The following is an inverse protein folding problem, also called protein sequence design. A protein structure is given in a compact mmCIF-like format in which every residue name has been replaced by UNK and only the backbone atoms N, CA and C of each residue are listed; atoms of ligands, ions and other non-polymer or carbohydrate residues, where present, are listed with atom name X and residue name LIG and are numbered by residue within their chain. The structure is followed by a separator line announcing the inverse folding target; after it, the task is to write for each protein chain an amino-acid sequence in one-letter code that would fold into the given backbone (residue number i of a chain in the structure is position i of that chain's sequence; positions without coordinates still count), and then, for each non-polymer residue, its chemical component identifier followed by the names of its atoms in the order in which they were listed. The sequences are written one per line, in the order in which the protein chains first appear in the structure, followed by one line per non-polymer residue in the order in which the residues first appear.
data_IF_526931765830
#
_entry.id   IF_526931765830
#
_cell.length_a   1.000
_cell.length_b   1.000
_cell.length_c   1.000
_cell.angle_alpha   90.00
_cell.angle_beta   90.00
_cell.angle_gamma   90.00
#
_symmetry.space_group_name_H-M   'P 1'
#
loop_
_entity.id
_entity.type
_entity.pdbx_description
1 polymer ?
#
# COMPACT_ATOMS: atom_id res chain seq x y z
N UNK A 1 15.38 -32.01 -27.53
CA UNK A 1 14.90 -31.56 -26.00
C UNK A 1 14.40 -30.47 -26.39
N UNK A 2 12.99 -30.54 -25.99
CA UNK A 2 12.14 -29.44 -25.73
C UNK A 2 12.33 -28.49 -24.70
N UNK A 3 12.97 -28.04 -24.80
CA UNK A 3 12.64 -26.61 -23.51
C UNK A 3 11.43 -25.94 -23.55
N UNK A 4 10.18 -26.44 -23.03
CA UNK A 4 9.03 -25.42 -22.15
C UNK A 4 9.57 -24.97 -21.79
N UNK A 5 9.90 -22.99 -22.16
CA UNK A 5 10.12 -22.28 -21.57
C UNK A 5 8.55 -21.65 -20.83
N UNK A 6 8.34 -22.04 -19.32
CA UNK A 6 7.40 -21.84 -18.83
C UNK A 6 7.80 -20.48 -18.67
N UNK A 7 6.91 -19.62 -19.25
CA UNK A 7 6.86 -18.02 -19.27
C UNK A 7 6.05 -17.50 -17.76
N UNK A 8 6.47 -17.67 -16.53
CA UNK A 8 5.55 -17.54 -15.59
C UNK A 8 4.88 -16.29 -15.85
N UNK A 9 3.65 -15.79 -15.84
CA UNK A 9 3.03 -14.96 -15.80
C UNK A 9 2.48 -14.39 -14.28
N UNK A 10 3.87 -13.87 -13.91
CA UNK A 10 3.77 -13.63 -12.03
C UNK A 10 2.63 -12.56 -12.44
N UNK A 11 1.85 -12.89 -11.23
CA UNK A 11 0.18 -12.24 -11.35
C UNK A 11 0.33 -10.72 -10.93
N UNK A 12 0.12 -9.82 -11.83
CA UNK A 12 0.40 -8.49 -12.12
C UNK A 12 -1.08 -7.95 -12.21
N UNK A 13 -0.95 -7.38 -10.78
CA UNK A 13 -1.98 -6.80 -10.53
C UNK A 13 -1.90 -5.32 -9.09
N UNK A 14 -2.55 -4.14 -9.73
CA UNK A 14 -2.96 -3.19 -8.53
C UNK A 14 -4.30 -3.89 -7.93
N UNK A 15 -4.38 -4.56 -6.64
CA UNK A 15 -5.30 -5.60 -6.91
C UNK A 15 -6.90 -4.15 -5.60
N UNK A 16 -7.55 -4.42 -6.10
CA UNK A 16 -8.91 -3.38 -5.70
C UNK A 16 -9.04 -4.00 -4.16
N UNK A 17 -9.71 -3.33 -3.72
CA UNK A 17 -10.23 -3.56 -1.86
C UNK A 17 -11.31 -4.45 -1.40
N UNK A 18 -11.50 -5.58 -0.60
CA UNK A 18 -12.09 -5.78 0.09
C UNK A 18 -12.77 -5.33 1.23
N UNK A 19 -14.12 -5.66 0.85
CA UNK A 19 -14.96 -4.97 2.13
C UNK A 19 -15.50 -5.71 3.02
N UNK A 20 -15.32 -6.12 4.16
CA UNK A 20 -15.44 -6.67 5.27
C UNK A 20 -15.65 -6.35 6.90
N UNK A 21 -16.08 -6.64 7.74
CA UNK A 21 -15.73 -6.81 9.66
C UNK A 21 -14.29 -5.96 9.31
N UNK A 22 -13.22 -7.07 9.12
CA UNK A 22 -11.91 -6.63 9.30
C UNK A 22 -11.67 -5.46 8.70
N UNK A 23 -11.89 -4.79 7.78
CA UNK A 23 -11.57 -3.38 6.82
C UNK A 23 -12.17 -2.46 7.32
N UNK A 24 -13.71 -2.56 8.19
CA UNK A 24 -14.22 -1.62 8.62
C UNK A 24 -13.28 -1.10 10.19
N UNK A 25 -13.34 -2.50 10.56
CA UNK A 25 -11.73 -2.30 12.43
C UNK A 25 -10.75 -1.61 12.19
N UNK A 26 -10.31 -1.77 10.88
CA UNK A 26 -9.00 -1.71 10.24
C UNK A 26 -9.46 0.02 10.15
N UNK A 27 -9.89 0.68 9.29
CA UNK A 27 -10.19 1.91 9.04
C UNK A 27 -10.68 2.81 10.51
N UNK A 28 -11.00 2.23 11.48
CA UNK A 28 -11.24 3.03 12.38
C UNK A 28 -9.93 2.87 13.20
N UNK A 29 -9.13 1.93 13.05
CA UNK A 29 -7.82 1.98 13.73
C UNK A 29 -6.72 3.04 13.11
N UNK A 30 -6.64 3.53 12.16
CA UNK A 30 -6.31 4.60 11.25
C UNK A 30 -4.58 3.61 10.06
N UNK A 31 -4.37 3.64 9.06
CA UNK A 31 -3.02 3.60 8.39
C UNK A 31 -1.81 3.40 9.32
N UNK A 32 -0.77 2.05 8.91
CA UNK A 32 0.39 1.98 9.52
C UNK A 32 0.97 3.37 8.74
N UNK A 33 2.15 3.32 10.05
CA UNK A 33 3.43 4.41 9.42
C UNK A 33 4.09 4.14 7.99
N UNK A 34 3.91 5.25 7.46
CA UNK A 34 4.48 5.03 5.88
C UNK A 34 5.77 4.25 5.79
N UNK A 35 6.47 4.40 6.50
CA UNK A 35 7.71 3.27 6.52
C UNK A 35 7.42 1.72 6.56
N UNK A 36 6.85 1.54 7.80
CA UNK A 36 6.03 0.45 8.17
C UNK A 36 4.97 -0.37 6.27
N UNK A 37 4.27 0.21 6.29
CA UNK A 37 3.67 0.24 4.71
C UNK A 37 4.60 0.18 4.26
N UNK A 38 5.54 0.94 3.60
CA UNK A 38 6.86 0.79 2.70
C UNK A 38 7.47 -0.51 2.72
N UNK A 39 7.64 -1.33 3.93
CA UNK A 39 8.75 -2.00 4.56
C UNK A 39 7.85 -3.67 4.46
N UNK A 40 6.48 -2.99 4.69
CA UNK A 40 5.82 -4.52 4.79
C UNK A 40 5.24 -5.15 6.11
N UNK A 41 5.55 -4.23 6.54
CA UNK A 41 5.66 -4.52 8.43
C UNK A 41 4.08 -3.59 9.23
N UNK A 42 3.10 -4.51 8.90
CA UNK A 42 1.53 -4.24 9.20
C UNK A 42 0.81 -5.45 9.50
N UNK A 43 0.14 -5.60 10.62
CA UNK A 43 -0.59 -7.11 10.62
C UNK A 43 -1.43 -7.58 9.38
N UNK A 44 -1.83 -8.94 8.68
CA UNK A 44 -2.53 -9.63 8.14
C UNK A 44 -3.04 -10.54 8.40
N UNK A 45 -4.38 -10.83 8.82
CA UNK A 45 -4.48 -12.26 9.06
C UNK A 45 -4.34 -13.11 8.61
N UNK A 46 -4.00 -14.74 9.15
CA UNK A 46 -3.10 -15.81 8.50
C UNK A 46 -4.57 -16.84 7.86
N UNK A 47 -4.25 -17.51 6.92
CA UNK A 47 -4.86 -18.16 6.57
C UNK A 47 -5.99 -19.18 7.31
N UNK A 48 -5.37 -19.97 8.57
CA UNK A 48 -5.98 -20.41 9.76
C UNK A 48 -7.37 -19.63 10.04
N UNK A 49 -7.58 -18.09 9.68
CA UNK A 49 -8.12 -17.02 10.29
C UNK A 49 -9.13 -17.49 9.41
N UNK A 50 -9.34 -16.99 8.60
CA UNK A 50 -9.92 -16.72 7.05
C UNK A 50 -10.44 -18.52 6.80
N UNK A 51 -10.06 -19.31 7.34
CA UNK A 51 -10.53 -21.28 7.46
C UNK A 51 -11.35 -21.11 8.12
N UNK A 52 -11.44 -20.71 9.73
CA UNK A 52 -11.92 -20.53 10.10
C UNK A 52 -13.46 -20.00 10.17
N UNK A 53 -12.93 -18.64 9.68
CA UNK A 53 -14.59 -17.96 9.41
C UNK A 53 -15.14 -18.82 8.54
N UNK A 54 -14.44 -18.94 7.45
CA UNK A 54 -15.47 -19.79 6.59
C UNK A 54 -15.77 -21.04 6.63
N UNK A 55 -15.21 -21.97 7.73
CA UNK A 55 -16.22 -23.23 8.43
C UNK A 55 -17.32 -22.54 9.51
N UNK A 56 -17.10 -21.24 10.13
CA UNK A 56 -18.35 -20.53 11.10
C UNK A 56 -19.24 -20.22 10.25
N UNK A 57 -19.40 -19.59 9.09
CA UNK A 57 -20.17 -18.73 8.22
C UNK A 57 -20.38 -19.68 7.42
N UNK A 58 -20.13 -20.86 6.42
CA UNK A 58 -19.94 -21.62 5.00
C UNK A 58 -20.95 -22.44 5.62
N UNK A 59 -20.89 -22.50 6.71
CA UNK A 59 -22.59 -23.75 7.13
C UNK A 59 -23.61 -23.53 7.44
N UNK A 60 -23.71 -21.71 8.01
CA UNK A 60 -25.20 -20.98 8.47
C UNK A 60 -26.05 -21.24 6.92
N UNK A 61 -27.59 -21.28 7.16
CA UNK A 61 -28.19 -21.03 6.38
C UNK A 61 -29.22 -19.79 6.40
N UNK A 62 -29.38 -18.82 7.81
CA UNK A 62 -29.40 -17.68 8.22
C UNK A 62 -28.23 -16.24 8.46
N UNK A 63 -27.34 -16.11 7.61
CA UNK A 63 -26.13 -15.32 7.21
C UNK A 63 -27.29 -13.60 7.31
N UNK A 64 -26.79 -12.83 8.32
CA UNK A 64 -26.98 -11.68 8.33
C UNK A 64 -26.12 -11.26 6.71
N UNK A 65 -26.56 -9.91 6.16
CA UNK A 65 -26.07 -9.61 4.83
C UNK A 65 -24.33 -9.34 5.20
N UNK A 66 -24.57 -8.57 6.18
CA UNK A 66 -22.59 -8.65 6.58
C UNK A 66 -21.90 -10.21 6.75
N UNK A 67 -22.89 -11.08 6.85
CA UNK A 67 -22.16 -12.27 7.37
C UNK A 67 -21.68 -12.58 5.51
N UNK A 68 -22.38 -12.31 4.48
CA UNK A 68 -21.67 -12.46 3.50
C UNK A 68 -20.80 -11.81 3.19
N UNK A 69 -20.57 -11.08 3.37
CA UNK A 69 -19.08 -10.12 3.01
C UNK A 69 -18.12 -10.94 3.52
N UNK A 70 -18.07 -10.52 5.31
CA UNK A 70 -16.59 -11.88 5.57
C UNK A 70 -17.09 -13.11 5.02
N UNK A 71 -17.87 -13.59 4.64
CA UNK A 71 -17.54 -14.89 4.05
C UNK A 71 -16.76 -15.03 3.12
N UNK A 72 -17.58 -13.99 1.74
CA UNK A 72 -16.50 -13.87 0.42
C UNK A 72 -15.22 -13.51 0.48
N UNK A 73 -15.06 -12.49 1.56
CA UNK A 73 -13.51 -11.61 1.52
C UNK A 73 -12.78 -12.79 2.10
N UNK A 74 -13.25 -13.29 3.31
CA UNK A 74 -12.59 -15.18 3.64
C UNK A 74 -12.32 -16.30 2.52
N UNK A 75 -13.07 -16.12 1.40
CA UNK A 75 -12.94 -17.23 0.38
C UNK A 75 -11.72 -16.36 -0.77
N UNK A 76 -12.02 -14.96 -0.57
CA UNK A 76 -10.28 -14.36 -1.81
C UNK A 76 -9.79 -14.43 -0.99
N UNK A 77 -9.43 -14.31 -0.18
CA UNK A 77 -7.99 -14.32 0.89
C UNK A 77 -7.56 -16.25 0.49
N UNK A 78 -8.07 -16.76 0.69
CA UNK A 78 -7.95 -18.15 0.65
C UNK A 78 -7.74 -18.74 -1.00
N UNK A 79 -7.87 -17.49 -1.67
CA UNK A 79 -7.35 -17.72 -3.52
C UNK A 79 -9.16 -18.64 -4.19
N UNK A 80 -10.27 -18.70 -3.19
CA UNK A 80 -11.43 -19.32 -3.39
C UNK A 80 -12.36 -18.36 -3.98
N UNK A 81 -11.98 -17.88 -5.25
CA UNK A 81 -12.44 -16.69 -5.86
C UNK A 81 -13.63 -16.74 -6.43
N UNK A 82 -14.24 -17.97 -7.44
CA UNK A 82 -14.92 -18.49 -7.70
C UNK A 82 -16.15 -19.03 -6.57
N UNK A 83 -15.70 -19.05 -5.07
CA UNK A 83 -16.47 -19.29 -4.35
C UNK A 83 -16.87 -17.62 -3.56
N UNK A 84 -15.99 -16.91 -3.68
CA UNK A 84 -16.38 -15.41 -3.54
C UNK A 84 -17.12 -15.06 -4.35
N UNK A 85 -17.26 -14.90 -5.21
CA UNK A 85 -18.00 -14.52 -6.17
C UNK A 85 -19.63 -15.14 -6.28
N UNK A 86 -19.76 -16.82 -6.11
CA UNK A 86 -21.13 -17.64 -5.73
C UNK A 86 -21.86 -16.68 -4.38
N UNK A 87 -21.03 -16.59 -3.34
CA UNK A 87 -21.20 -15.96 -2.27
C UNK A 87 -22.15 -14.97 -2.38
N UNK A 88 -21.73 -13.98 -3.02
CA UNK A 88 -22.17 -12.59 -3.77
C UNK A 88 -23.35 -12.74 -4.07
N UNK A 89 -23.39 -13.17 -5.14
CA UNK A 89 -24.95 -14.30 -6.09
C UNK A 89 -25.95 -14.63 -4.71
N UNK A 90 -25.60 -14.92 -3.57
CA UNK A 90 -26.96 -15.63 -2.55
C UNK A 90 -27.03 -14.16 -1.66
N UNK A 91 -25.85 -13.15 -1.74
CA UNK A 91 -26.33 -11.97 -1.16
C UNK A 91 -27.11 -10.67 -1.41
N UNK A 92 -26.70 -10.94 -2.89
CA UNK A 92 -27.98 -10.21 -4.15
C UNK A 92 -29.35 -10.84 -3.93
N UNK A 93 -29.81 -11.87 -3.60
CA UNK A 93 -30.98 -12.65 -3.33
C UNK A 93 -31.30 -12.24 -1.99
N UNK A 94 -30.57 -11.99 -1.17
CA UNK A 94 -31.16 -11.47 0.00
C UNK A 94 -31.33 -10.02 0.02
N UNK A 95 -30.33 -9.09 -0.87
CA UNK A 95 -30.56 -7.77 -0.82
C UNK A 95 -32.63 -7.59 -2.01
N UNK A 96 -32.55 -8.29 -2.69
CA UNK A 96 -33.63 -8.22 -3.25
C UNK A 96 -34.62 -8.44 -2.61
N UNK A 97 -34.79 -9.36 -1.20
CA UNK A 97 -35.65 -10.05 -0.34
C UNK A 97 -35.41 -8.40 0.83
N UNK A 98 -35.04 -7.66 1.35
CA UNK A 98 -34.43 -6.65 2.22
C UNK A 98 -33.40 -5.39 1.60
N UNK A 99 -33.69 -5.17 0.53
CA UNK A 99 -33.07 -3.78 0.17
C UNK A 99 -32.59 -3.07 1.52
N UNK A 100 -30.96 -2.95 1.61
CA UNK A 100 -30.54 -1.74 2.47
C UNK A 100 -29.60 -1.16 1.58
N UNK A 101 -29.43 0.18 1.45
CA UNK A 101 -28.41 1.09 0.46
C UNK A 101 -26.70 0.68 0.65
N UNK A 102 -26.59 0.40 2.15
CA UNK A 102 -25.13 0.40 2.45
C UNK A 102 -24.65 -1.08 1.99
N UNK A 103 -25.84 -2.12 2.07
CA UNK A 103 -25.12 -3.46 1.93
C UNK A 103 -24.70 -3.45 0.26
N UNK A 104 -26.13 -2.69 -0.54
CA UNK A 104 -26.18 -2.61 -1.78
C UNK A 104 -25.04 -2.23 -2.09
N UNK A 105 -24.40 -0.89 -1.72
CA UNK A 105 -22.84 -0.39 -1.81
C UNK A 105 -21.54 -1.31 -1.55
N UNK A 106 -21.66 -2.23 -0.49
CA UNK A 106 -20.77 -3.16 -0.29
C UNK A 106 -20.75 -4.15 -1.34
N UNK A 107 -21.88 -4.85 -2.12
CA UNK A 107 -22.40 -5.97 -2.81
C UNK A 107 -21.44 -5.49 -4.05
N UNK A 108 -21.51 -4.18 -4.80
CA UNK A 108 -20.73 -3.70 -5.73
C UNK A 108 -19.39 -3.77 -5.50
N UNK A 109 -19.29 -2.97 -4.63
CA UNK A 109 -17.33 -2.84 -4.72
C UNK A 109 -17.17 -4.12 -4.44
N UNK A 110 -17.34 -5.19 -2.92
CA UNK A 110 -16.74 -6.84 -3.31
C UNK A 110 -16.48 -7.63 -4.64
N UNK A 111 -17.99 -7.38 -5.32
CA UNK A 111 -18.31 -8.02 -6.49
C UNK A 111 -17.68 -7.54 -7.45
N UNK A 112 -16.99 -6.06 -7.92
CA UNK A 112 -16.42 -5.66 -8.57
C UNK A 112 -14.90 -6.02 -8.59
N UNK A 113 -14.32 -5.46 -7.07
CA UNK A 113 -12.99 -6.13 -6.63
C UNK A 113 -13.11 -7.73 -6.67
N UNK A 114 -13.67 -8.63 -6.46
CA UNK A 114 -13.75 -9.68 -7.05
C UNK A 114 -13.30 -10.21 -8.68
N UNK A 115 -13.91 -9.54 -9.45
CA UNK A 115 -14.30 -9.47 -11.09
C UNK A 115 -12.88 -8.55 -11.41
N UNK A 116 -11.98 -7.79 -10.75
CA UNK A 116 -10.90 -7.30 -11.44
C UNK A 116 -10.00 -8.18 -10.89
N UNK A 117 -9.58 -8.89 -9.73
CA UNK A 117 -8.93 -9.95 -9.17
C UNK A 117 -8.73 -11.28 -10.30
N UNK A 118 -10.24 -11.51 -10.98
CA UNK A 118 -10.16 -12.62 -11.74
C UNK A 118 -9.96 -12.26 -13.20
N UNK A 119 -9.29 -10.94 -13.36
CA UNK A 119 -8.91 -10.30 -14.51
C UNK A 119 -10.43 -9.82 -15.64
N UNK A 120 -11.21 -9.79 -15.13
CA UNK A 120 -12.67 -9.68 -15.39
C UNK A 120 -12.96 -7.96 -15.74
N UNK A 121 -12.37 -6.96 -15.82
CA UNK A 121 -12.29 -5.86 -15.62
C UNK A 121 -13.10 -5.19 -16.29
N UNK A 122 -14.00 -5.68 -17.67
CA UNK A 122 -15.27 -4.68 -17.62
C UNK A 122 -16.13 -4.92 -16.24
N UNK A 123 -16.41 -6.30 -16.09
CA UNK A 123 -17.30 -6.47 -15.13
C UNK A 123 -17.32 -5.56 -13.88
N UNK A 124 -15.77 -5.77 -13.67
CA UNK A 124 -15.14 -5.23 -12.33
C UNK A 124 -15.37 -3.46 -12.14
N UNK A 125 -15.25 -3.11 -13.57
CA UNK A 125 -15.58 -1.40 -13.76
C UNK A 125 -17.23 -1.27 -13.86
N UNK A 126 -17.95 -2.04 -14.19
CA UNK A 126 -19.14 -1.40 -14.14
C UNK A 126 -20.01 -2.30 -12.71
N UNK A 127 -19.78 -2.63 -11.94
CA UNK A 127 -19.70 -2.84 -10.61
C UNK A 127 -19.22 -1.90 -9.57
N UNK A 128 -18.00 -1.34 -9.66
CA UNK A 128 -17.45 -0.28 -8.91
C UNK A 128 -18.32 0.98 -9.19
N UNK A 129 -18.28 1.35 -10.51
CA UNK A 129 -19.12 2.41 -11.06
C UNK A 129 -20.35 2.39 -10.33
N UNK A 130 -21.15 1.56 -10.01
CA UNK A 130 -22.32 1.28 -9.34
C UNK A 130 -22.29 1.57 -8.22
N UNK A 131 -21.11 1.31 -7.19
CA UNK A 131 -20.82 1.09 -5.92
C UNK A 131 -20.56 3.10 -5.66
N UNK A 132 -19.80 3.49 -6.22
CA UNK A 132 -19.19 4.65 -6.27
C UNK A 132 -21.02 5.85 -6.33
N UNK A 133 -21.54 5.37 -7.57
CA UNK A 133 -23.20 6.67 -7.82
C UNK A 133 -24.13 6.09 -6.47
N UNK A 134 -23.84 4.78 -5.75
CA UNK A 134 -24.41 4.46 -4.37
C UNK A 134 -23.82 5.59 -3.31
N UNK A 135 -22.72 5.38 -2.76
CA UNK A 135 -21.92 5.95 -2.09
C UNK A 135 -20.58 6.52 -2.65
N UNK A 136 -20.57 7.97 -3.05
CA UNK A 136 -19.37 8.46 -3.71
C UNK A 136 -18.07 8.93 -3.11
N UNK A 137 -18.44 8.94 -1.56
CA UNK A 137 -17.60 9.59 -0.69
C UNK A 137 -16.96 8.05 0.61
N UNK A 138 -17.40 7.00 -0.06
CA UNK A 138 -17.35 6.17 0.86
C UNK A 138 -15.15 5.85 0.87
N UNK A 139 -14.91 5.32 1.91
CA UNK A 139 -14.07 5.51 2.15
C UNK A 139 -12.94 6.45 1.67
N UNK A 140 -13.34 7.42 2.32
CA UNK A 140 -12.29 8.81 2.37
C UNK A 140 -11.91 9.26 0.67
N UNK A 141 -13.23 8.81 -0.89
CA UNK A 141 -12.89 8.74 -1.73
C UNK A 141 -12.05 7.44 -2.92
N UNK A 142 -11.79 6.78 -1.61
CA UNK A 142 -10.74 5.74 -3.01
C UNK A 142 -11.56 5.28 -3.84
N UNK A 143 -12.52 4.77 -4.02
CA UNK A 143 -12.81 4.35 -4.61
C UNK A 143 -12.77 4.30 -6.57
N UNK A 144 -12.52 5.61 -6.51
CA UNK A 144 -12.00 6.41 -7.61
C UNK A 144 -10.56 6.03 -8.58
N UNK A 145 -10.11 5.96 -7.23
CA UNK A 145 -8.76 5.76 -7.20
C UNK A 145 -8.53 4.10 -8.22
N UNK A 146 -9.17 3.37 -6.98
CA UNK A 146 -9.09 1.80 -7.33
C UNK A 146 -9.82 1.51 -8.97
N UNK A 147 -11.11 1.94 -9.77
CA UNK A 147 -10.95 2.55 -10.87
C UNK A 147 -9.78 2.48 -12.18
N UNK A 148 -9.66 3.69 -11.62
CA UNK A 148 -8.44 4.36 -12.63
C UNK A 148 -7.27 3.28 -12.58
N UNK A 149 -6.87 2.62 -11.14
CA UNK A 149 -5.95 1.22 -11.16
C UNK A 149 -6.37 0.38 -12.24
N UNK A 150 -7.30 0.18 -11.91
CA UNK A 150 -8.13 -1.00 -12.93
C UNK A 150 -8.34 -1.01 -14.35
N UNK A 151 -8.44 0.62 -14.80
CA UNK A 151 -8.43 0.92 -16.58
C UNK A 151 -6.79 1.01 -16.52
N UNK A 152 -5.84 1.17 -15.76
CA UNK A 152 -4.36 1.35 -15.92
C UNK A 152 -4.05 0.15 -16.57
N UNK A 153 -4.12 -1.16 -15.16
CA UNK A 153 -4.17 -2.47 -15.53
C UNK A 153 -4.75 -3.16 -16.80
N UNK A 154 -6.24 -3.16 -17.28
CA UNK A 154 -6.67 -3.12 -18.49
C UNK A 154 -5.98 -2.63 -19.93
N UNK A 155 -5.78 -1.21 -19.65
CA UNK A 155 -4.61 -1.03 -20.72
C UNK A 155 -3.33 -1.62 -20.61
N UNK A 156 -2.65 -1.48 -20.18
CA UNK A 156 -1.54 -2.26 -20.02
C UNK A 156 -1.19 -3.45 -20.25
N UNK A 157 -2.73 -4.64 -20.05
CA UNK A 157 -2.33 -5.65 -20.61
C UNK A 157 -2.68 -5.59 -22.21
N UNK A 158 -3.30 -4.75 -22.73
CA UNK A 158 -3.33 -4.14 -24.25
C UNK A 158 -1.88 -4.02 -24.76
N UNK A 159 -0.97 -2.75 -23.96
CA UNK A 159 0.14 -2.65 -24.51
C UNK A 159 0.86 -2.51 -23.04
N UNK A 160 1.52 -3.56 -23.06
CA UNK A 160 2.30 -3.24 -22.06
C UNK A 160 3.94 -2.42 -21.71
N UNK A 161 3.91 -1.50 -22.60
CA UNK A 161 4.69 -0.47 -22.54
C UNK A 161 4.18 0.52 -21.85
N UNK A 162 2.62 0.75 -21.24
CA UNK A 162 2.25 1.86 -20.15
C UNK A 162 2.91 1.61 -18.82
N UNK A 163 3.17 0.14 -18.78
CA UNK A 163 3.97 0.06 -17.54
C UNK A 163 5.00 1.06 -17.44
N UNK A 164 5.80 0.95 -18.54
CA UNK A 164 7.36 1.84 -18.26
C UNK A 164 6.71 3.56 -18.94
N UNK A 165 6.01 3.74 -19.22
CA UNK A 165 5.80 5.01 -19.96
C UNK A 165 5.33 5.85 -18.19
N UNK A 166 4.42 5.57 -17.76
CA UNK A 166 3.66 6.29 -16.36
C UNK A 166 2.96 5.38 -15.54
N UNK A 167 2.94 5.43 -13.76
CA UNK A 167 2.31 5.11 -12.71
C UNK A 167 0.68 5.24 -13.31
N UNK A 168 -0.47 4.25 -12.48
CA UNK A 168 -1.69 4.71 -13.18
C UNK A 168 -2.25 5.81 -12.10
N UNK A 169 -1.37 6.35 -11.55
CA UNK A 169 -2.13 8.34 -10.79
C UNK A 169 -1.94 8.87 -12.17
N UNK A 170 -0.63 8.84 -13.31
CA UNK A 170 -0.05 9.50 -14.07
C UNK A 170 -0.98 9.15 -15.61
N UNK A 171 -1.27 8.03 -15.43
CA UNK A 171 -2.06 6.89 -16.11
C UNK A 171 -3.69 7.91 -16.69
N UNK A 172 -4.23 7.96 -15.49
CA UNK A 172 -5.48 8.97 -15.31
C UNK A 172 -5.51 10.36 -15.30
N UNK A 173 -4.10 11.06 -15.57
CA UNK A 173 -4.10 12.32 -16.09
C UNK A 173 -3.65 13.40 -14.69
N UNK A 174 -3.15 12.85 -13.50
CA UNK A 174 -2.75 13.40 -12.79
C UNK A 174 -1.80 14.38 -12.19
N UNK A 175 -1.61 15.47 -12.39
CA UNK A 175 -0.49 16.01 -12.14
C UNK A 175 0.60 15.83 -11.26
N UNK A 176 1.50 14.95 -11.23
CA UNK A 176 2.49 14.72 -10.05
C UNK A 176 3.64 15.22 -10.58
N UNK A 177 4.18 16.47 -9.94
CA UNK A 177 5.36 16.86 -10.34
C UNK A 177 6.82 16.45 -9.47
N UNK A 178 7.25 15.92 -9.91
CA UNK A 178 8.55 15.08 -9.67
C UNK A 178 9.86 16.11 -9.93
N UNK A 179 10.62 16.49 -8.48
CA UNK A 179 11.79 17.38 -8.97
C UNK A 179 12.44 16.89 -8.18
N UNK A 180 13.75 16.64 -9.08
CA UNK A 180 15.51 16.38 -8.68
C UNK A 180 15.95 17.45 -8.95
N UNK A 181 16.69 18.00 -8.17
CA UNK A 181 17.50 19.58 -8.52
C UNK A 181 18.95 18.99 -8.97
N UNK A 182 18.84 18.58 -10.08
CA UNK A 182 20.23 18.21 -11.06
C UNK A 182 20.09 17.92 -12.54
N UNK A 183 19.53 17.03 -12.40
CA UNK A 183 19.29 16.06 -13.96
C UNK A 183 17.29 15.39 -14.74
N UNK A 184 16.71 16.15 -13.57
CA UNK A 184 15.45 15.62 -13.80
C UNK A 184 14.70 14.26 -13.58
N UNK A 185 14.29 13.73 -12.90
CA UNK A 185 14.08 12.41 -12.62
C UNK A 185 12.97 12.09 -13.46
N UNK A 186 13.35 11.25 -14.74
CA UNK A 186 12.41 10.86 -15.77
C UNK A 186 11.95 9.03 -15.89
N UNK A 187 10.72 9.36 -14.45
CA UNK A 187 10.18 8.25 -14.66
C UNK A 187 9.00 7.57 -15.47
N UNK A 188 9.57 6.97 -16.79
CA UNK A 188 9.30 7.07 -17.50
C UNK A 188 9.26 7.59 -18.67
N UNK A 189 8.53 7.61 -20.32
CA UNK A 189 8.83 8.01 -21.48
C UNK A 189 7.50 8.71 -21.48
N UNK A 190 7.76 10.50 -22.00
CA UNK A 190 6.84 11.23 -22.53
C UNK A 190 6.33 10.80 -23.52
N UNK A 191 4.22 10.83 -23.43
CA UNK A 191 3.93 10.86 -24.65
C UNK A 191 4.59 11.91 -25.66
N UNK A 192 5.04 13.02 -25.55
CA UNK A 192 5.25 13.78 -26.24
C UNK A 192 6.53 14.94 -25.96
N UNK A 193 7.63 15.58 -26.63
CA UNK A 193 8.44 16.19 -26.59
C UNK A 193 7.56 17.63 -25.65
N UNK A 194 6.19 18.15 -26.20
CA UNK A 194 5.65 19.12 -25.41
C UNK A 194 5.60 18.96 -24.11
N UNK A 195 4.95 17.48 -23.62
CA UNK A 195 4.79 17.08 -22.24
C UNK A 195 6.51 16.88 -21.42
N UNK A 196 7.24 16.44 -21.75
CA UNK A 196 8.71 16.51 -21.16
C UNK A 196 9.44 17.61 -21.21
N UNK A 197 8.58 18.58 -21.96
CA UNK A 197 9.64 20.17 -21.76
C UNK A 197 8.47 21.08 -20.59
N UNK A 198 7.60 19.85 -19.84
CA UNK A 198 6.61 20.90 -18.78
C UNK A 198 7.16 20.07 -17.58
N UNK A 199 7.90 19.46 -17.87
CA UNK A 199 7.50 17.96 -16.27
C UNK A 199 6.29 18.15 -16.52
N UNK A 200 5.44 16.85 -17.32
CA UNK A 200 4.41 16.86 -17.14
C UNK A 200 2.96 17.02 -16.32
N UNK A 201 2.31 17.78 -17.08
CA UNK A 201 1.25 18.60 -16.14
C UNK A 201 0.48 18.15 -16.70
N UNK A 202 -0.18 16.99 -15.84
CA UNK A 202 -1.73 16.52 -16.28
C UNK A 202 -2.65 17.04 -15.94
N UNK A 203 -3.47 17.54 -16.61
CA UNK A 203 -4.44 17.93 -16.98
C UNK A 203 -5.42 17.92 -15.46
N UNK A 204 -5.55 16.98 -14.52
CA UNK A 204 -6.25 17.28 -13.39
C UNK A 204 -5.07 17.27 -12.20
N UNK A 205 -5.70 18.10 -11.26
CA UNK A 205 -4.95 18.25 -10.21
C UNK A 205 -5.06 17.25 -9.15
N UNK A 206 -3.88 16.52 -8.42
CA UNK A 206 -3.73 15.98 -7.62
C UNK A 206 -4.01 16.72 -6.00
N UNK A 207 -4.96 16.16 -5.15
CA UNK A 207 -5.31 15.63 -3.92
C UNK A 207 -4.29 14.69 -3.29
N UNK A 208 -2.74 15.70 -2.56
CA UNK A 208 -1.98 14.05 -2.63
C UNK A 208 -2.25 13.29 -0.86
N UNK A 209 -2.81 13.74 -0.37
CA UNK A 209 -3.52 13.65 1.11
C UNK A 209 -4.32 12.61 0.84
N UNK A 210 -5.53 12.29 -0.40
CA UNK A 210 -6.66 11.46 -0.83
C UNK A 210 -6.11 10.52 -1.39
N UNK A 211 -4.89 11.03 -2.40
CA UNK A 211 -4.12 9.83 -3.43
C UNK A 211 -3.23 9.00 -2.59
N UNK A 212 -2.41 9.39 -1.60
CA UNK A 212 -2.16 8.68 -0.51
C UNK A 212 -2.61 7.83 0.45
N UNK A 213 -3.56 8.24 1.02
CA UNK A 213 -4.30 7.43 1.63
C UNK A 213 -5.47 6.51 0.91
N UNK A 214 -5.47 6.32 -0.45
CA UNK A 214 -6.27 5.52 -1.56
C UNK A 214 -4.99 4.78 -1.88
N UNK A 215 -3.99 5.02 -2.19
CA UNK A 215 -2.99 4.05 -2.45
C UNK A 215 -2.66 3.35 -1.13
N UNK A 216 -1.95 4.39 -0.39
CA UNK A 216 -1.71 2.97 0.94
C UNK A 216 -3.04 2.17 1.58
N UNK A 217 -4.34 2.73 1.51
CA UNK A 217 -5.15 1.86 2.17
C UNK A 217 -5.32 0.23 0.72
N UNK A 218 -5.29 0.22 -0.35
CA UNK A 218 -5.27 -0.31 -1.59
C UNK A 218 -4.25 -1.33 -1.09
N UNK A 219 -3.05 -0.99 -0.35
CA UNK A 219 -1.92 -1.95 -0.28
C UNK A 219 -2.46 -2.63 1.03
N UNK A 220 -2.80 -2.24 1.98
CA UNK A 220 -3.69 -2.64 3.22
C UNK A 220 -5.02 -3.77 3.13
N UNK A 221 -5.79 -3.41 1.82
CA UNK A 221 -7.39 -3.57 2.35
C UNK A 221 -7.24 -4.73 0.53
N UNK A 222 -6.05 -4.62 -0.26
CA UNK A 222 -6.17 -5.69 -1.24
C UNK A 222 -5.98 -6.73 -1.38
N UNK A 223 -5.57 -7.05 -0.09
CA UNK A 223 -5.14 -8.32 0.08
C UNK A 223 -3.45 -8.92 -0.45
N UNK A 224 -3.01 -8.40 -1.31
CA UNK A 224 -2.10 -8.90 -2.52
C UNK A 224 -0.66 -8.05 -2.53
N UNK A 225 -0.74 -6.94 -2.05
CA UNK A 225 0.49 -6.27 -2.34
C UNK A 225 0.96 -6.05 -3.77
N UNK A 226 -0.02 -5.16 -4.46
CA UNK A 226 0.11 -5.05 -5.71
C UNK A 226 1.57 -4.43 -6.00
N UNK A 227 2.66 -4.62 -7.06
CA UNK A 227 3.39 -3.80 -7.26
C UNK A 227 3.83 -2.64 -7.76
N UNK A 228 2.55 -2.03 -8.25
CA UNK A 228 2.16 -1.04 -9.18
C UNK A 228 1.40 0.07 -7.86
N UNK A 229 1.22 -0.12 -7.05
CA UNK A 229 0.68 0.59 -5.62
C UNK A 229 1.97 0.88 -5.32
N UNK A 230 3.19 0.41 -5.09
CA UNK A 230 4.24 0.92 -4.12
C UNK A 230 5.23 1.32 -5.21
N UNK A 231 5.17 1.32 -6.00
CA UNK A 231 5.83 2.41 -7.49
C UNK A 231 4.98 3.92 -7.69
N UNK A 232 3.43 3.75 -7.20
CA UNK A 232 2.67 5.24 -7.20
C UNK A 232 3.23 5.61 -6.05
N UNK A 233 2.95 4.84 -4.25
CA UNK A 233 3.59 5.35 -3.37
C UNK A 233 5.13 6.36 -3.37
N UNK A 234 5.69 5.25 -4.29
CA UNK A 234 7.25 6.06 -4.79
C UNK A 234 6.94 7.76 -5.07
N UNK A 235 6.07 7.75 -6.12
CA UNK A 235 6.15 8.45 -7.24
C UNK A 235 5.54 10.08 -5.84
N UNK A 236 4.26 9.76 -5.29
CA UNK A 236 3.66 10.38 -4.58
C UNK A 236 4.83 11.15 -3.45
N UNK A 237 5.81 10.19 -2.33
CA UNK A 237 6.70 10.58 -1.87
C UNK A 237 7.59 11.47 -2.55
N UNK A 238 8.11 10.95 -3.45
CA UNK A 238 9.22 11.75 -4.66
C UNK A 238 8.66 13.40 -4.80
N UNK A 239 6.89 13.11 -5.12
CA UNK A 239 6.30 14.47 -5.58
C UNK A 239 6.51 15.69 -4.28
N UNK A 240 6.84 15.21 -2.97
CA UNK A 240 7.14 15.99 -1.36
C UNK A 240 8.46 15.75 -0.83
N UNK A 241 9.34 15.40 -1.86
CA UNK A 241 10.95 15.41 -1.84
C UNK A 241 11.42 14.56 -0.84
N UNK A 242 10.27 13.46 -0.09
CA UNK A 242 10.41 12.25 0.48
C UNK A 242 11.27 11.15 0.14
N UNK A 243 12.52 11.49 -0.29
CA UNK A 243 13.65 10.88 -1.24
C UNK A 243 13.41 9.43 -0.54
N UNK A 244 13.87 9.01 0.57
CA UNK A 244 14.07 7.92 1.28
C UNK A 244 13.14 7.08 1.33
N UNK A 245 11.55 7.60 1.23
CA UNK A 245 10.53 7.21 1.11
C UNK A 245 10.21 6.43 -0.20
N UNK A 246 10.63 7.52 -1.02
CA UNK A 246 10.66 7.02 -2.74
C UNK A 246 11.42 6.04 -2.91
N UNK A 247 12.62 5.65 -2.48
CA UNK A 247 13.71 5.29 -2.55
C UNK A 247 13.34 3.79 -2.30
N UNK A 248 12.63 3.96 -1.09
CA UNK A 248 12.09 2.13 -0.37
C UNK A 248 11.00 1.95 -0.72
N UNK A 249 10.18 2.46 -1.57
CA UNK A 249 9.54 2.19 -2.06
C UNK A 249 9.35 1.87 -3.49
N UNK A 250 10.07 2.01 -4.45
CA UNK A 250 10.66 2.16 -5.72
C UNK A 250 11.67 0.48 -5.46
N UNK A 251 12.08 0.24 -4.20
CA UNK A 251 12.91 -0.79 -3.73
C UNK A 251 11.85 -1.91 -4.16
N UNK A 252 10.45 -1.78 -3.29
CA UNK A 252 9.30 -3.06 -2.91
C UNK A 252 8.77 -2.85 -4.07
N UNK A 253 8.61 -1.97 -4.83
CA UNK A 253 7.61 -2.21 -6.27
C UNK A 253 8.56 -3.19 -7.06
N UNK A 254 10.18 -2.74 -6.75
CA UNK A 254 11.07 -3.56 -7.75
C UNK A 254 11.26 -5.24 -6.92
N UNK A 255 11.13 -5.38 -5.87
CA UNK A 255 11.13 -6.72 -4.98
C UNK A 255 9.60 -7.81 -5.46
N UNK A 256 8.54 -7.00 -5.67
CA UNK A 256 7.51 -7.85 -5.73
C UNK A 256 7.22 -7.67 -7.20
N UNK A 257 7.93 -7.26 -8.45
CA UNK A 257 8.34 -8.18 -9.62
C UNK A 257 7.76 -7.12 -10.69
N UNK A 258 8.06 -5.42 -10.00
CA UNK A 258 7.19 -4.60 -11.16
C UNK A 258 7.32 -4.37 -12.55
N UNK A 259 6.63 -4.98 -13.72
CA UNK A 259 7.37 -5.01 -15.31
C UNK A 259 8.05 -3.54 -15.55
N UNK A 260 7.93 -2.43 -15.14
CA UNK A 260 9.08 -1.28 -14.82
C UNK A 260 9.87 -1.50 -13.99
N UNK A 261 10.61 -2.12 -13.52
CA UNK A 261 11.55 -2.63 -12.17
C UNK A 261 13.57 -1.97 -12.94
N UNK A 262 13.80 -2.08 -14.25
CA UNK A 262 14.21 -1.15 -14.92
C UNK A 262 14.59 0.88 -15.20
N UNK A 263 13.52 1.17 -14.95
CA UNK A 263 12.84 2.29 -14.73
C UNK A 263 12.93 2.91 -13.46
N UNK A 264 12.40 2.11 -12.52
CA UNK A 264 12.17 2.23 -10.83
C UNK A 264 13.88 1.91 -10.22
N UNK A 265 14.78 0.83 -10.91
CA UNK A 265 16.05 1.42 -10.38
C UNK A 265 16.75 2.69 -11.06
N UNK A 266 16.68 2.79 -12.30
CA UNK A 266 17.29 4.12 -12.79
C UNK A 266 16.68 5.67 -11.80
N UNK A 267 14.97 5.25 -11.28
CA UNK A 267 15.02 6.55 -10.73
C UNK A 267 15.72 6.40 -9.05
N UNK A 268 15.61 4.84 -8.66
CA UNK A 268 16.47 4.66 -7.11
C UNK A 268 18.04 5.35 -7.62
N UNK A 269 18.74 5.35 -8.53
CA UNK A 269 20.19 5.93 -8.92
C UNK A 269 20.21 6.91 -8.74
N UNK A 270 19.19 8.19 -9.50
CA UNK A 270 19.19 9.25 -9.64
C UNK A 270 18.53 9.93 -8.63
N UNK A 271 17.82 9.22 -7.19
CA UNK A 271 17.98 9.71 -6.01
C UNK A 271 19.51 9.48 -5.19
N UNK A 272 19.63 8.12 -5.27
CA UNK A 272 21.29 7.76 -4.84
C UNK A 272 22.50 9.13 -4.96
N UNK A 273 22.59 9.58 -6.85
CA UNK A 273 23.17 10.41 -7.34
C UNK A 273 22.94 11.98 -6.38
N UNK A 274 21.66 12.48 -6.13
CA UNK A 274 21.34 13.70 -5.35
C UNK A 274 21.63 13.50 -3.90
N UNK A 275 21.65 12.19 -3.13
CA UNK A 275 22.32 12.28 -1.57
C UNK A 275 24.11 12.17 -2.20
N UNK A 276 24.49 11.72 -3.03
CA UNK A 276 25.70 11.82 -3.45
C UNK A 276 26.34 13.35 -3.45
N UNK A 277 25.77 14.12 -4.05
CA UNK A 277 26.07 15.96 -4.71
C UNK A 277 25.77 16.08 -3.32
N UNK A 278 24.78 16.07 -2.57
CA UNK A 278 24.40 17.10 -1.07
C UNK A 278 24.96 16.57 -0.26
N UNK A 279 25.64 15.54 -0.15
CA UNK A 279 26.79 15.20 1.17
C UNK A 279 28.13 15.96 0.26
N UNK A 280 28.70 15.85 -0.64
CA UNK A 280 30.06 16.47 -0.81
C UNK A 280 29.48 18.24 -0.76
N UNK A 281 28.25 18.75 -1.33
CA UNK A 281 28.17 19.78 -1.00
C UNK A 281 27.95 20.48 0.86
N UNK A 282 27.31 19.62 1.70
CA UNK A 282 27.60 20.29 2.67
C UNK A 282 28.20 19.39 3.83
N UNK A 283 29.47 18.79 3.10
CA UNK A 283 30.95 18.10 3.47
C UNK A 283 29.91 17.85 5.05
N UNK A 284 29.03 16.50 4.56
CA UNK A 284 28.47 15.92 6.08
C UNK A 284 28.22 14.61 5.34
N UNK A 285 28.38 12.98 6.57
CA UNK A 285 27.99 12.10 5.73
C UNK A 285 26.66 11.91 5.96
N UNK A 286 25.94 11.69 4.79
CA UNK A 286 24.21 11.75 4.71
C UNK A 286 23.81 9.95 5.16
N UNK A 287 22.97 9.75 5.80
CA UNK A 287 22.10 9.02 6.60
C UNK A 287 21.37 8.48 5.52
N UNK A 288 21.71 7.81 4.19
CA UNK A 288 20.59 7.16 3.58
C UNK A 288 20.53 5.95 3.32
N UNK A 289 19.50 5.00 2.85
CA UNK A 289 19.26 4.07 3.08
C UNK A 289 20.32 3.32 2.11
N UNK A 290 20.91 1.86 2.31
CA UNK A 290 21.49 0.93 1.72
C UNK A 290 20.53 0.09 1.03
N UNK A 291 21.07 -1.01 0.10
CA UNK A 291 20.40 -2.30 -0.56
C UNK A 291 20.48 -3.57 0.49
N UNK A 292 22.03 -3.62 1.80
CA UNK A 292 22.20 -3.96 2.54
C UNK A 292 21.01 -4.11 3.69
N UNK A 293 20.83 -2.21 4.31
CA UNK A 293 19.76 -2.26 5.18
C UNK A 293 18.69 -2.43 4.50
N UNK A 294 18.19 -2.27 3.15
CA UNK A 294 16.65 -3.24 2.30
C UNK A 294 16.57 -4.00 2.89
N UNK A 295 17.44 -5.05 2.49
CA UNK A 295 17.33 -6.71 3.05
C UNK A 295 17.19 -6.44 4.15
N UNK A 296 17.89 -6.68 5.46
CA UNK A 296 17.81 -6.07 6.37
C UNK A 296 16.93 -6.12 7.15
N UNK A 297 15.94 -4.66 7.21
CA UNK A 297 14.49 -4.11 7.12
C UNK A 297 13.43 -5.05 6.81
N UNK A 298 13.72 -5.36 5.60
CA UNK A 298 12.67 -6.32 4.84
C UNK A 298 12.75 -7.67 5.48
N UNK A 299 13.75 -8.43 5.91
CA UNK A 299 14.03 -9.81 6.33
C UNK A 299 13.25 -9.45 8.21
N UNK A 300 13.46 -7.68 8.37
CA UNK A 300 13.25 -7.80 9.78
C UNK A 300 11.22 -7.79 9.92
N UNK A 301 10.66 -6.69 8.72
CA UNK A 301 9.45 -7.33 8.77
C UNK A 301 8.44 -8.44 8.50
N UNK A 302 9.63 -9.05 7.63
CA UNK A 302 8.44 -10.76 6.96
C UNK A 302 8.94 -11.46 8.29
N UNK A 303 9.68 -11.48 8.88
CA UNK A 303 10.15 -12.00 10.75
C UNK A 303 9.03 -11.53 11.13
N UNK A 304 8.60 -10.24 11.45
CA UNK A 304 7.31 -9.96 12.21
C UNK A 304 5.89 -10.44 12.02
N UNK A 305 6.19 -10.64 10.76
CA UNK A 305 4.75 -11.00 9.54
C UNK A 305 4.76 -12.42 10.30
N UNK A 306 5.55 -13.23 9.46
CA UNK A 306 5.09 -14.66 9.81
C UNK A 306 5.40 -14.82 11.30
N UNK A 307 5.92 -14.27 12.37
CA UNK A 307 5.86 -14.68 13.79
C UNK A 307 3.86 -13.90 14.54
N UNK A 308 3.57 -12.90 13.93
CA UNK A 308 1.87 -12.37 13.83
C UNK A 308 1.15 -13.57 13.37
N UNK A 309 1.07 -13.77 12.33
CA UNK A 309 0.11 -14.72 11.69
C UNK A 309 0.40 -15.88 12.36
N UNK A 310 1.46 -16.81 12.69
CA UNK A 310 1.73 -18.02 13.43
C UNK A 310 0.94 -17.82 14.68
N UNK A 311 1.12 -17.14 15.37
CA UNK A 311 0.97 -16.65 17.03
C UNK A 311 -0.80 -16.90 16.71
N UNK A 312 -1.16 -16.33 15.44
CA UNK A 312 -2.76 -15.81 15.65
C UNK A 312 -2.75 -17.04 15.24
N UNK A 313 -2.66 -17.98 14.19
CA UNK A 313 -3.15 -19.16 13.71
C UNK A 313 -3.60 -20.37 15.04
N UNK A 314 -2.52 -19.94 15.83
CA UNK A 314 -2.07 -21.33 16.92
C UNK A 314 -3.17 -20.87 18.24
N UNK A 315 -3.84 -19.68 17.87
CA UNK A 315 -4.69 -18.89 18.80
C UNK A 315 -6.09 -19.75 18.16
N UNK A 316 -6.24 -19.29 17.09
CA UNK A 316 -7.57 -19.80 16.41
C UNK A 316 -7.65 -21.28 16.39
N UNK A 317 -6.90 -22.15 16.52
CA UNK A 317 -6.41 -23.34 16.33
C UNK A 317 -6.62 -24.22 17.63
N UNK A 318 -6.82 -23.24 18.86
CA UNK A 318 -7.51 -22.96 20.37
C UNK A 318 -9.05 -22.57 20.68
N UNK A 319 -9.36 -21.98 19.25
CA UNK A 319 -10.83 -21.89 19.58
C UNK A 319 -11.02 -20.15 20.45
N UNK A 320 -9.64 -19.34 20.21
CA UNK A 320 -9.66 -17.78 21.36
C UNK A 320 -10.79 -17.17 19.63
N UNK A 321 -10.95 -16.01 20.34
CA UNK A 321 -11.20 -14.82 19.58
C UNK A 321 -10.15 -14.28 19.35
N UNK A 322 -9.90 -14.08 18.37
CA UNK A 322 -8.16 -13.07 17.69
C UNK A 322 -9.15 -11.66 17.05
N UNK A 323 -10.20 -11.31 17.38
CA UNK A 323 -10.52 -9.97 16.28
C UNK A 323 -10.50 -9.03 18.19
N UNK A 324 -11.31 -9.64 19.17
CA UNK A 324 -10.82 -8.72 19.82
C UNK A 324 -9.83 -7.64 20.37
N UNK A 325 -9.63 -6.33 20.47
CA UNK A 325 -8.67 -4.93 20.92
C UNK A 325 -7.22 -6.06 21.57
N UNK A 326 -7.72 -6.90 22.85
CA UNK A 326 -6.70 -7.75 23.41
C UNK A 326 -6.28 -8.31 23.02
N UNK A 327 -6.93 -9.39 22.20
CA UNK A 327 -6.27 -10.50 21.68
C UNK A 327 -5.38 -9.26 20.38
N UNK A 328 -5.78 -8.96 19.45
CA UNK A 328 -4.61 -8.46 18.84
C UNK A 328 -3.26 -7.72 19.71
N UNK A 329 -3.61 -6.76 20.32
CA UNK A 329 -2.48 -6.34 21.33
C UNK A 329 -1.44 -7.57 21.51
N UNK A 330 -2.08 -8.38 22.16
CA UNK A 330 -1.39 -9.91 22.36
C UNK A 330 -0.88 -9.98 21.67
N UNK A 331 -0.82 -10.37 20.15
CA UNK A 331 -0.19 -10.96 19.27
C UNK A 331 0.66 -10.19 18.50
N UNK A 332 0.43 -8.63 18.54
CA UNK A 332 1.08 -7.82 18.61
C UNK A 332 2.46 -7.67 19.12
N UNK A 333 2.47 -7.85 20.19
CA UNK A 333 3.30 -7.80 20.88
C UNK A 333 4.50 -9.00 20.67
N UNK A 334 3.58 -10.07 20.48
CA UNK A 334 4.63 -11.61 20.56
C UNK A 334 5.22 -11.02 19.03
N UNK A 335 4.93 -10.54 17.87
CA UNK A 335 5.11 -10.76 17.19
C UNK A 335 6.01 -9.37 16.86
N UNK A 336 6.53 -8.37 17.34
CA UNK A 336 8.05 -7.42 18.16
C UNK A 336 8.36 -8.53 18.93
N UNK A 337 8.22 -9.29 19.76
CA UNK A 337 9.52 -9.82 20.21
C UNK A 337 10.01 -10.97 19.68
N UNK A 338 10.10 -11.37 18.53
CA UNK A 338 9.91 -12.53 17.47
C UNK A 338 10.97 -11.46 16.32
N UNK A 339 11.42 -10.43 16.55
CA UNK A 339 12.55 -9.51 15.67
C UNK A 339 13.27 -8.65 16.56
N UNK A 340 14.74 -9.36 16.16
CA UNK A 340 15.90 -9.22 16.98
C UNK A 340 15.70 -8.01 17.56
N UNK A 341 16.49 -7.43 18.33
CA UNK A 341 16.93 -5.94 18.60
C UNK A 341 17.81 -5.40 17.68
N UNK A 342 17.77 -4.42 17.10
CA UNK A 342 18.83 -3.93 16.38
C UNK A 342 19.98 -3.69 17.32
N UNK A 343 21.25 -4.39 16.40
CA UNK A 343 22.43 -4.46 16.92
C UNK A 343 22.83 -3.36 17.72
N UNK A 344 23.13 -3.43 19.16
CA UNK A 344 23.52 -2.15 19.58
C UNK A 344 24.88 -1.32 19.00
N UNK A 345 24.65 -0.36 18.51
CA UNK A 345 25.73 0.33 18.54
C UNK A 345 26.87 0.52 19.19
N UNK A 346 28.00 -0.05 18.64
CA UNK A 346 29.23 -0.02 19.64
C UNK A 346 29.28 0.83 20.77
N UNK A 347 29.10 0.43 22.07
CA UNK A 347 29.72 1.32 22.86
C UNK A 347 30.41 2.59 22.88
N UNK A 348 30.26 3.50 22.22
CA UNK A 348 31.26 4.75 21.78
C UNK A 348 32.25 4.81 23.16
N UNK A 349 33.49 4.34 23.09
CA UNK A 349 34.19 3.82 24.05
C UNK A 349 34.94 5.47 24.15
N UNK A 350 34.48 6.40 25.10
CA UNK A 350 34.96 7.48 25.26
C UNK A 350 34.74 8.52 24.68
N UNK A 351 34.33 9.75 25.42
CA UNK A 351 34.52 11.03 25.37
C UNK A 351 33.26 11.20 23.93
N UNK A 352 32.18 11.23 24.29
CA UNK A 352 31.25 12.51 23.83
C UNK A 352 29.70 12.73 24.59
N UNK A 353 30.53 13.06 26.21
CA UNK A 353 29.40 13.69 26.50
C UNK A 353 29.46 15.19 26.38
N UNK A 354 28.50 15.84 26.21
CA UNK A 354 28.01 17.41 26.05
C UNK A 354 28.08 17.50 24.19
N UNK A 355 27.24 17.46 23.95
CA UNK A 355 26.94 18.18 22.60
C UNK A 355 25.16 18.24 22.49
N UNK A 356 24.27 17.52 23.60
CA UNK A 356 23.15 17.83 24.01
C UNK A 356 22.35 19.09 24.54
N UNK A 357 23.39 20.18 25.18
CA UNK A 357 22.64 21.21 25.69
C UNK A 357 23.39 22.88 24.82
N UNK A 358 23.75 22.49 23.36
CA UNK A 358 23.64 24.01 22.85
C UNK A 358 22.88 24.37 21.79
N UNK A 359 21.67 23.71 21.46
CA UNK A 359 20.93 23.74 20.79
C UNK A 359 19.61 24.75 21.38
N UNK A 360 19.18 24.09 22.57
CA UNK A 360 18.21 24.61 23.31
C UNK A 360 18.53 25.98 23.85
N UNK A 361 20.04 26.65 23.68
CA UNK A 361 20.19 27.78 24.36
C UNK A 361 20.30 28.68 23.33
N UNK A 362 20.32 28.68 21.74
CA UNK A 362 20.69 29.83 21.13
C UNK A 362 18.82 30.14 20.86
N UNK A 363 18.00 29.12 20.64
CA UNK A 363 16.53 29.25 19.92
C UNK A 363 15.81 30.07 21.64
N UNK A 364 16.34 30.18 22.34
CA UNK A 364 15.17 30.93 24.00
C UNK A 364 15.68 32.05 23.45
N UNK A 365 17.08 32.30 23.01
CA UNK A 365 17.65 34.01 23.31
C UNK A 365 17.12 34.57 21.45
N UNK A 366 16.98 34.32 20.51
CA UNK A 366 16.22 34.56 19.66
C UNK A 366 14.65 35.31 19.87
N UNK A 367 13.67 33.80 20.64
CA UNK A 367 12.49 34.55 20.63
C UNK A 367 12.62 35.69 21.47
N UNK A 368 13.34 35.43 22.80
CA UNK A 368 13.30 36.89 23.88
C UNK A 368 13.60 37.97 22.69
N UNK A 369 14.85 38.34 22.00
CA UNK A 369 14.89 39.39 21.54
C UNK A 369 13.94 39.98 20.57
N UNK A 370 12.89 38.93 19.83
CA UNK A 370 11.50 39.38 19.05
C UNK A 370 10.75 40.09 20.01
N UNK A 371 10.56 39.33 21.14
CA UNK A 371 9.31 39.88 22.05
C UNK A 371 10.11 41.68 22.72
N UNK A 372 11.16 41.86 22.55
CA UNK A 372 10.92 43.16 23.59
C UNK A 372 11.62 44.54 22.64
N UNK A 373 11.03 43.79 20.64
CA UNK A 373 11.26 44.97 19.91
C UNK A 373 9.96 45.62 19.29
N UNK A 374 8.89 45.28 20.06
CA UNK A 374 7.40 45.04 19.58
C UNK A 374 6.79 45.58 20.97
N UNK A 375 7.85 45.72 22.07
CA UNK A 375 6.62 46.52 23.43
C UNK A 375 7.20 48.09 23.27
#
# INVERSE_FOLDING_TARGET
MNFFVTTCIAAFTALPCLWDSDTLDTELRGLPDSFDLVVGRWHRHSDAYYEDRVAKLGSRTDLALADFDDLAVAYEHLGRRDEAIATMARKADALAASPDSEHQYRYHANLGTFYAHAGRFDEALTELRTAVKINPDAHFGRERYQIEAIEYVAAAQQDPEIWRRRSFLRHAGYDLHLFLASDGLELGEYDSDEDRKRDWQGERKLDWEEAHMAVAGMLRFGGLEGAELYRSLGELYLSHQHLNLAWWAFGRAIERGHPAADVLREAQKSIESHWAEASETLHVPLIHPTAEEYAAERAKADRWLAAFQKAEAAAVAQGADVTSDAALKTLLAQADSAVPPAPQAPAQGGTLRNFSLLIASSLALLILAYMWKRS
#
